data_IF_884939198789
#
_entry.id   IF_884939198789
#
_cell.length_a   1.000
_cell.length_b   1.000
_cell.length_c   1.000
_cell.angle_alpha   90.00
_cell.angle_beta   90.00
_cell.angle_gamma   90.00
#
_symmetry.space_group_name_H-M   'P 1'
#
loop_
_entity.id
_entity.type
_entity.pdbx_description
1 polymer ?
#
# COMPACT_ATOMS: atom_id res chain seq x y z
N UNK A 1 -54.89 29.78 -24.06
CA UNK A 1 -54.50 28.56 -23.81
C UNK A 1 -52.80 28.41 -23.55
N UNK A 2 -52.88 28.01 -22.42
CA UNK A 2 -51.40 28.47 -21.50
C UNK A 2 -50.91 27.51 -21.27
N UNK A 3 -49.81 27.41 -22.01
CA UNK A 3 -49.24 25.64 -21.80
C UNK A 3 -48.13 25.98 -20.71
N UNK A 4 -48.29 25.17 -19.74
CA UNK A 4 -47.59 24.80 -18.56
C UNK A 4 -46.60 23.53 -19.01
N UNK A 5 -45.35 23.72 -19.47
CA UNK A 5 -44.41 22.91 -18.97
C UNK A 5 -44.29 21.97 -17.81
N UNK A 6 -44.38 20.80 -17.67
CA UNK A 6 -44.14 20.40 -16.48
C UNK A 6 -42.97 19.86 -16.36
N UNK A 7 -41.84 20.46 -15.53
CA UNK A 7 -40.45 19.75 -15.39
C UNK A 7 -40.32 18.81 -14.50
N UNK A 8 -40.37 18.02 -14.56
CA UNK A 8 -39.86 16.54 -13.01
C UNK A 8 -38.58 16.66 -13.04
N UNK A 9 -38.10 17.03 -11.80
CA UNK A 9 -37.15 17.44 -11.04
C UNK A 9 -36.88 15.93 -10.52
N UNK A 10 -36.06 14.61 -11.74
CA UNK A 10 -35.82 13.22 -10.99
C UNK A 10 -34.08 14.04 -9.95
N UNK A 11 -34.24 13.89 -8.80
CA UNK A 11 -33.16 14.35 -7.71
C UNK A 11 -32.78 12.71 -7.65
N UNK A 12 -32.01 12.55 -8.14
CA UNK A 12 -31.41 11.29 -7.75
C UNK A 12 -30.31 11.87 -6.92
N UNK A 13 -30.62 11.07 -5.37
CA UNK A 13 -30.23 10.97 -4.42
C UNK A 13 -29.67 10.12 -4.60
N UNK A 14 -28.20 10.02 -4.72
CA UNK A 14 -26.88 9.22 -4.31
C UNK A 14 -26.37 9.27 -3.02
N UNK A 15 -27.28 8.38 -2.45
CA UNK A 15 -26.49 7.68 -0.93
C UNK A 15 -25.36 6.97 -1.43
N UNK A 16 -24.38 7.46 -1.46
CA UNK A 16 -23.07 7.09 -1.06
C UNK A 16 -23.20 6.55 -0.07
N UNK A 17 -23.22 5.49 -0.02
CA UNK A 17 -22.85 4.95 1.55
C UNK A 17 -21.29 5.09 1.78
N UNK A 18 -21.00 6.19 2.39
CA UNK A 18 -19.74 5.94 3.12
C UNK A 18 -19.63 4.95 4.26
N UNK A 19 -18.70 4.46 3.40
CA UNK A 19 -18.23 3.00 4.25
C UNK A 19 -17.13 3.92 5.42
N UNK A 20 -17.48 4.13 6.75
CA UNK A 20 -17.14 4.62 7.73
C UNK A 20 -16.43 3.05 8.00
N UNK A 21 -14.89 3.89 8.18
CA UNK A 21 -13.76 2.73 8.44
C UNK A 21 -14.58 2.31 9.74
N UNK A 22 -14.14 1.35 10.06
CA UNK A 22 -14.67 0.65 11.13
C UNK A 22 -13.42 0.98 12.73
N UNK A 23 -14.57 1.98 13.35
CA UNK A 23 -14.04 2.60 14.28
C UNK A 23 -13.04 1.50 15.06
N UNK A 24 -11.81 1.89 15.19
CA UNK A 24 -11.00 0.82 16.51
C UNK A 24 -11.43 1.79 17.71
N UNK A 25 -11.81 0.52 18.47
CA UNK A 25 -12.07 1.09 20.27
C UNK A 25 -10.83 0.60 20.53
N UNK A 26 -9.93 2.02 21.02
CA UNK A 26 -8.76 1.82 21.85
C UNK A 26 -9.48 1.03 23.35
N UNK A 27 -9.86 0.07 23.78
CA UNK A 27 -10.56 -0.47 24.91
C UNK A 27 -9.30 -1.59 25.34
N UNK A 28 -8.10 -1.89 24.67
CA UNK A 28 -6.91 -2.37 25.53
C UNK A 28 -5.64 -1.45 24.89
N UNK A 29 -5.10 -1.09 26.28
CA UNK A 29 -3.98 -0.41 26.23
C UNK A 29 -3.05 -1.50 26.73
N UNK A 30 -1.40 -1.29 25.97
CA UNK A 30 -0.29 -2.10 26.59
C UNK A 30 0.17 -0.73 27.63
N UNK A 31 0.70 -1.66 28.84
CA UNK A 31 1.12 -0.96 30.06
C UNK A 31 2.55 -0.12 29.98
N UNK A 32 2.59 0.93 30.50
CA UNK A 32 4.04 1.67 29.80
C UNK A 32 5.32 1.14 31.36
N UNK A 33 6.51 0.87 30.48
CA UNK A 33 7.41 0.91 31.14
C UNK A 33 8.40 -0.92 31.39
N UNK A 34 9.09 -1.24 31.96
CA UNK A 34 10.07 -2.66 32.05
C UNK A 34 8.91 -3.15 33.15
N UNK A 35 8.36 -4.30 32.98
CA UNK A 35 7.21 -4.91 33.58
C UNK A 35 5.81 -3.95 33.85
N UNK A 36 5.66 -3.05 33.29
CA UNK A 36 4.05 -2.40 33.60
C UNK A 36 3.32 -2.77 32.50
N UNK A 37 2.11 -3.45 33.36
CA UNK A 37 1.06 -4.08 32.62
C UNK A 37 0.43 -5.51 32.17
N UNK A 38 0.47 -5.96 33.11
CA UNK A 38 -0.38 -7.62 32.52
C UNK A 38 -0.17 -7.78 30.80
N UNK A 39 1.23 -7.84 30.84
CA UNK A 39 1.55 -8.50 29.31
C UNK A 39 1.02 -10.23 29.76
N UNK A 40 0.81 -11.01 28.83
CA UNK A 40 -0.22 -12.36 28.96
C UNK A 40 -1.37 -12.34 29.48
N UNK A 41 -2.15 -12.76 28.24
CA UNK A 41 -3.50 -13.49 28.77
C UNK A 41 -3.62 -15.08 28.87
N UNK A 42 -5.21 -15.10 29.42
CA UNK A 42 -5.04 -16.52 30.04
C UNK A 42 -5.81 -17.61 28.82
N UNK A 43 -4.85 -17.86 27.83
CA UNK A 43 -5.43 -18.49 26.72
C UNK A 43 -4.82 -19.92 26.52
N UNK A 44 -4.60 -20.93 26.52
CA UNK A 44 -3.52 -22.31 26.28
C UNK A 44 -3.08 -22.04 25.06
N UNK A 45 -2.12 -22.39 24.97
CA UNK A 45 -1.68 -22.39 23.23
C UNK A 45 -0.19 -21.33 23.38
N UNK A 46 0.22 -21.44 21.80
CA UNK A 46 1.51 -20.23 21.52
C UNK A 46 1.05 -20.09 20.35
N UNK A 47 1.91 -19.21 19.70
CA UNK A 47 1.80 -18.62 17.74
C UNK A 47 3.05 -18.38 17.91
N UNK A 48 3.15 -18.70 16.22
CA UNK A 48 4.46 -18.52 15.96
C UNK A 48 4.20 -17.99 13.97
N UNK A 49 4.75 -16.84 13.51
CA UNK A 49 4.36 -16.79 12.29
C UNK A 49 5.08 -18.00 11.00
N UNK A 50 3.90 -18.58 10.38
CA UNK A 50 3.82 -19.49 9.38
C UNK A 50 2.92 -20.39 10.27
N UNK A 51 2.70 -20.47 11.51
CA UNK A 51 1.76 -21.59 11.81
C UNK A 51 0.80 -22.07 11.20
N UNK A 52 0.58 -23.66 11.10
CA UNK A 52 -0.05 -24.87 10.30
C UNK A 52 -0.39 -24.16 8.61
N UNK A 53 0.59 -23.49 8.06
CA UNK A 53 0.75 -22.90 6.73
C UNK A 53 1.22 -24.16 5.72
N UNK A 54 0.53 -24.13 4.95
CA UNK A 54 0.67 -25.44 4.02
C UNK A 54 0.39 -24.55 2.53
N UNK A 55 0.93 -26.01 1.41
CA UNK A 55 0.34 -25.65 0.40
C UNK A 55 -0.62 -25.82 0.05
N UNK A 56 -1.26 -24.63 -1.09
CA UNK A 56 -2.97 -24.43 -1.18
C UNK A 56 -3.64 -23.63 -0.50
N UNK A 57 -2.51 -22.47 0.77
CA UNK A 57 -2.72 -21.71 1.52
C UNK A 57 -3.51 -20.55 0.33
N UNK A 58 -4.36 -19.86 0.70
CA UNK A 58 -4.57 -18.31 0.00
C UNK A 58 -4.83 -17.50 0.91
N UNK A 59 -4.01 -16.65 0.81
CA UNK A 59 -4.46 -14.94 1.68
C UNK A 59 -4.83 -13.55 0.40
N UNK A 60 -5.95 -13.17 0.93
CA UNK A 60 -5.91 -11.51 0.46
C UNK A 60 -6.02 -10.40 1.45
N UNK A 61 -5.23 -9.92 1.48
CA UNK A 61 -5.06 -8.91 2.63
C UNK A 61 -5.28 -7.08 2.33
N UNK A 62 -6.38 -6.26 2.68
CA UNK A 62 -6.08 -4.88 1.91
C UNK A 62 -5.44 -4.11 3.34
N UNK A 63 -4.21 -3.56 3.13
CA UNK A 63 -2.66 -3.13 3.60
C UNK A 63 -2.17 -1.83 3.32
N UNK A 64 -2.09 -1.27 3.99
CA UNK A 64 -1.43 0.23 4.11
C UNK A 64 0.28 0.59 5.36
N UNK A 65 1.11 1.27 4.76
CA UNK A 65 2.12 1.16 5.52
C UNK A 65 2.88 2.35 5.23
N UNK A 66 3.49 3.13 6.63
CA UNK A 66 3.42 5.09 6.53
C UNK A 66 4.71 5.16 5.45
N UNK A 67 5.78 4.32 5.02
CA UNK A 67 6.60 4.24 4.39
C UNK A 67 6.39 3.74 2.53
N UNK A 68 5.12 3.35 2.55
CA UNK A 68 4.28 3.38 1.24
C UNK A 68 3.62 3.72 0.94
N UNK A 69 3.37 5.44 0.10
CA UNK A 69 2.69 6.01 -0.15
C UNK A 69 1.73 7.03 1.42
N UNK A 70 2.26 7.17 2.01
CA UNK A 70 1.73 7.42 3.18
C UNK A 70 0.75 6.77 3.83
N UNK A 71 0.89 5.84 3.84
CA UNK A 71 -0.46 4.86 4.62
C UNK A 71 -1.65 4.48 3.30
N UNK A 72 -1.28 4.55 2.17
CA UNK A 72 -2.43 4.47 0.98
C UNK A 72 -2.67 2.71 1.10
N UNK A 73 -4.34 2.38 1.25
CA UNK A 73 -4.76 1.13 1.43
C UNK A 73 -4.37 0.64 -0.63
N UNK A 74 -4.05 -0.87 -0.19
CA UNK A 74 -3.50 -1.52 -1.62
C UNK A 74 -3.85 -3.05 -1.11
N UNK A 75 -4.03 -3.82 -2.22
CA UNK A 75 -4.33 -5.37 -1.87
C UNK A 75 -3.00 -6.20 -2.19
N UNK A 76 -3.20 -6.83 -1.34
CA UNK A 76 -2.17 -7.97 -1.25
C UNK A 76 -2.58 -8.98 -1.28
N UNK A 77 -2.70 -9.96 -2.05
CA UNK A 77 -2.68 -11.88 -2.26
C UNK A 77 -1.33 -12.51 -2.37
N UNK A 78 -1.61 -13.57 -1.43
CA UNK A 78 -0.58 -14.68 -1.69
C UNK A 78 -0.71 -15.80 -1.76
N UNK A 79 -0.36 -16.70 -2.94
CA UNK A 79 -1.28 -18.27 -2.75
C UNK A 79 0.05 -19.11 -2.85
N UNK A 80 0.33 -20.07 -1.38
CA UNK A 80 1.44 -20.71 -1.33
C UNK A 80 1.33 -21.94 -2.42
N UNK A 81 2.11 -21.67 -3.46
CA UNK A 81 2.36 -22.76 -4.92
C UNK A 81 2.80 -23.95 -4.15
N UNK A 82 3.67 -24.35 -3.05
CA UNK A 82 4.90 -25.38 -3.48
C UNK A 82 5.54 -24.60 -2.10
N UNK A 83 6.37 -26.29 -1.83
CA UNK A 83 7.81 -25.87 -1.27
C UNK A 83 8.75 -25.93 -2.27
N UNK A 84 9.82 -25.90 -1.79
CA UNK A 84 11.21 -25.68 -2.90
C UNK A 84 12.80 -26.08 -2.11
N UNK A 85 13.17 -27.32 -2.77
CA UNK A 85 13.99 -28.05 -1.83
C UNK A 85 15.22 -28.03 -2.54
N UNK A 86 15.31 -27.24 -3.73
CA UNK A 86 16.55 -27.07 -4.17
C UNK A 86 17.32 -26.17 -4.21
N UNK A 87 17.20 -25.69 -3.23
CA UNK A 87 18.06 -24.46 -2.51
C UNK A 87 19.16 -24.69 -1.84
N UNK A 88 19.60 -23.79 -0.83
CA UNK A 88 20.41 -24.25 0.33
C UNK A 88 19.89 -24.27 1.50
N UNK A 89 18.55 -24.07 1.62
CA UNK A 89 17.41 -24.70 2.73
C UNK A 89 16.11 -24.29 1.80
N UNK A 90 15.49 -25.03 2.60
CA UNK A 90 14.31 -25.27 2.13
C UNK A 90 13.13 -24.32 2.21
N UNK A 91 12.68 -23.73 1.19
CA UNK A 91 11.90 -22.21 1.13
C UNK A 91 10.43 -22.57 1.01
N UNK A 92 9.32 -21.82 1.06
CA UNK A 92 7.95 -21.74 0.51
C UNK A 92 7.71 -20.80 -0.41
N UNK A 93 7.42 -21.14 -1.55
CA UNK A 93 7.08 -20.54 -2.83
C UNK A 93 5.98 -19.54 -2.72
N UNK A 94 5.44 -18.30 -2.51
CA UNK A 94 4.18 -17.88 -2.63
C UNK A 94 4.77 -17.17 -4.46
N UNK A 95 3.04 -17.46 -5.00
CA UNK A 95 2.61 -16.35 -5.66
C UNK A 95 2.34 -15.37 -5.30
N UNK A 96 2.68 -14.18 -5.98
CA UNK A 96 1.79 -12.97 -5.45
C UNK A 96 0.94 -12.01 -6.43
N UNK A 97 -0.19 -11.50 -5.99
CA UNK A 97 -0.50 -10.18 -6.78
C UNK A 97 -0.55 -9.51 -5.74
N UNK A 98 -0.54 -7.90 -6.82
CA UNK A 98 -0.79 -7.07 -5.80
C UNK A 98 -1.77 -5.93 -6.79
N UNK A 99 -2.69 -5.49 -5.72
CA UNK A 99 -3.90 -4.28 -6.54
C UNK A 99 -3.57 -3.32 -6.42
N UNK A 100 -2.96 -2.34 -6.88
CA UNK A 100 -2.64 -0.83 -6.11
C UNK A 100 -3.04 0.53 -6.97
N UNK A 101 -4.33 0.68 -7.08
CA UNK A 101 -5.03 1.37 -8.09
C UNK A 101 -5.62 0.58 -8.93
N UNK A 102 -5.15 1.56 -10.32
CA UNK A 102 -4.90 0.92 -11.27
C UNK A 102 -3.90 -0.19 -12.26
N UNK A 103 -2.90 -0.36 -10.56
CA UNK A 103 -1.94 -1.11 -11.02
C UNK A 103 -2.09 -2.29 -10.81
N UNK A 104 -1.80 -3.61 -11.54
CA UNK A 104 -2.21 -5.00 -11.11
C UNK A 104 -0.41 -5.57 -11.48
N UNK A 105 -0.48 -6.22 -10.37
CA UNK A 105 1.12 -6.61 -10.45
C UNK A 105 0.99 -8.19 -9.74
N UNK A 106 2.45 -8.80 -10.87
CA UNK A 106 1.96 -10.44 -10.28
C UNK A 106 3.77 -10.60 -10.39
N UNK A 107 3.65 -11.44 -8.92
CA UNK A 107 4.66 -12.28 -9.05
C UNK A 107 5.34 -13.08 -8.05
N UNK A 108 6.73 -13.43 -7.60
CA UNK A 108 6.65 -14.87 -6.73
C UNK A 108 7.57 -14.00 -5.41
N UNK A 109 7.82 -14.47 -4.67
CA UNK A 109 8.19 -14.84 -3.15
C UNK A 109 8.78 -15.63 -2.63
N UNK A 110 9.81 -16.00 -2.40
CA UNK A 110 10.17 -17.57 -1.54
C UNK A 110 10.28 -17.00 -0.16
N UNK A 111 9.75 -17.92 1.00
CA UNK A 111 9.96 -17.43 2.54
C UNK A 111 10.51 -18.44 2.82
N UNK A 112 10.90 -18.41 4.15
CA UNK A 112 11.92 -19.77 5.19
C UNK A 112 10.73 -20.46 5.91
N UNK A 113 11.01 -21.78 5.95
CA UNK A 113 10.17 -22.39 6.51
C UNK A 113 9.84 -22.30 8.50
N UNK A 114 11.42 -21.69 8.93
CA UNK A 114 11.53 -20.84 10.37
C UNK A 114 11.00 -19.93 10.54
N UNK A 115 10.75 -18.89 9.68
CA UNK A 115 9.94 -17.88 9.35
C UNK A 115 9.58 -17.26 8.04
N UNK A 116 8.46 -17.00 8.07
CA UNK A 116 8.03 -16.60 6.70
C UNK A 116 8.56 -15.43 5.90
N UNK A 117 9.88 -15.42 6.48
CA UNK A 117 10.40 -14.01 5.61
C UNK A 117 10.95 -14.32 4.73
N UNK A 118 10.86 -13.29 3.39
CA UNK A 118 10.94 -13.03 1.94
C UNK A 118 12.21 -13.37 1.93
N UNK A 119 13.24 -14.24 0.91
CA UNK A 119 14.35 -14.80 0.94
C UNK A 119 15.59 -13.86 -0.58
N UNK A 120 15.86 -13.08 0.05
CA UNK A 120 16.38 -12.35 -1.24
C UNK A 120 17.06 -12.86 -2.40
N UNK A 121 16.82 -12.29 -3.46
CA UNK A 121 17.08 -12.73 -4.87
C UNK A 121 16.06 -13.67 -5.44
N UNK A 122 15.07 -14.42 -4.62
CA UNK A 122 13.77 -14.81 -5.24
C UNK A 122 12.93 -14.33 -5.41
N UNK A 123 12.58 -12.96 -5.16
CA UNK A 123 11.21 -11.87 -4.97
C UNK A 123 11.71 -11.64 -6.41
N UNK A 124 10.29 -11.55 -7.12
CA UNK A 124 10.02 -11.02 -8.58
C UNK A 124 10.52 -9.16 -8.48
N UNK A 125 11.46 -8.79 -9.19
CA UNK A 125 11.73 -7.18 -9.28
C UNK A 125 10.33 -5.87 -8.94
N UNK A 126 9.48 -6.47 -9.57
CA UNK A 126 8.34 -5.54 -9.74
C UNK A 126 7.39 -5.44 -8.70
N UNK A 127 7.78 -6.38 -7.76
CA UNK A 127 6.90 -6.51 -6.32
C UNK A 127 7.94 -6.05 -5.27
N UNK A 128 8.35 -6.21 -5.12
CA UNK A 128 9.96 -5.95 -4.45
C UNK A 128 9.56 -4.74 -3.18
N UNK A 129 8.81 -3.82 -3.22
CA UNK A 129 8.75 -3.15 -2.53
C UNK A 129 7.33 -2.82 -1.35
N UNK A 130 6.26 -4.04 -2.66
CA UNK A 130 5.36 -4.45 -1.88
C UNK A 130 5.32 -5.55 -0.68
N UNK A 131 6.58 -6.68 -1.35
CA UNK A 131 6.99 -8.04 -0.35
C UNK A 131 7.84 -7.27 0.65
N UNK A 132 8.42 -5.87 0.64
CA UNK A 132 9.16 -5.14 1.79
C UNK A 132 8.19 -4.78 3.04
N UNK A 133 7.15 -4.05 2.49
CA UNK A 133 5.77 -4.10 2.94
C UNK A 133 5.20 -5.45 4.04
N UNK A 134 4.89 -6.19 3.55
CA UNK A 134 4.38 -7.61 3.50
C UNK A 134 5.84 -8.17 4.59
N UNK A 135 7.31 -7.79 4.99
CA UNK A 135 8.36 -8.05 5.29
C UNK A 135 7.99 -7.09 6.70
N UNK A 136 7.71 -6.60 6.82
CA UNK A 136 7.49 -4.81 7.83
C UNK A 136 6.32 -4.98 8.72
N UNK A 137 5.16 -5.67 7.84
CA UNK A 137 3.74 -5.76 8.45
C UNK A 137 3.19 -7.07 8.88
N UNK A 138 2.43 -8.07 7.76
CA UNK A 138 2.00 -8.97 7.82
C UNK A 138 3.04 -10.47 8.55
N UNK A 139 4.28 -10.37 8.25
CA UNK A 139 4.98 -11.30 9.00
C UNK A 139 6.10 -10.91 9.77
N UNK A 140 5.99 -9.35 10.32
CA UNK A 140 6.86 -8.61 11.03
C UNK A 140 6.86 -9.46 12.45
N UNK A 141 6.01 -10.06 13.29
CA UNK A 141 5.93 -10.41 14.19
C UNK A 141 6.53 -12.15 14.34
N UNK A 142 7.28 -12.28 12.87
CA UNK A 142 8.31 -13.44 12.50
C UNK A 142 9.69 -13.27 13.73
N UNK A 143 10.27 -11.93 13.76
CA UNK A 143 11.17 -11.31 14.49
C UNK A 143 10.90 -12.29 16.08
N UNK A 144 9.94 -11.91 16.42
CA UNK A 144 9.84 -12.17 17.87
C UNK A 144 9.47 -14.19 18.13
N UNK A 145 8.39 -14.27 16.87
CA UNK A 145 7.90 -15.53 16.91
C UNK A 145 7.84 -17.01 16.11
N UNK A 146 9.00 -17.62 15.59
CA UNK A 146 9.38 -19.03 14.61
C UNK A 146 9.13 -19.89 15.25
N UNK A 147 9.00 -20.43 14.05
CA UNK A 147 9.05 -22.05 14.53
C UNK A 147 9.80 -22.48 15.50
N UNK A 148 9.82 -23.94 16.05
CA UNK A 148 10.78 -24.01 16.47
C UNK A 148 11.82 -24.46 16.27
N UNK A 149 13.50 -23.81 16.46
CA UNK A 149 14.63 -24.00 16.11
C UNK A 149 15.68 -24.75 17.13
N UNK A 150 15.68 -25.01 17.96
CA UNK A 150 16.39 -25.62 18.70
C UNK A 150 17.25 -24.74 19.28
N UNK A 151 17.11 -23.37 19.23
CA UNK A 151 17.57 -22.23 19.52
C UNK A 151 16.96 -21.38 20.45
N UNK A 152 18.02 -21.26 21.85
CA UNK A 152 17.77 -20.11 22.73
C UNK A 152 17.20 -19.15 22.18
N UNK A 153 16.20 -18.38 22.69
CA UNK A 153 15.36 -17.50 22.64
C UNK A 153 14.33 -17.20 20.82
N UNK A 154 14.39 -18.31 20.29
CA UNK A 154 13.69 -18.70 19.09
C UNK A 154 12.40 -19.78 19.37
N UNK A 155 11.56 -19.61 18.35
CA UNK A 155 10.25 -21.31 18.77
C UNK A 155 8.70 -20.25 19.08
N UNK A 156 8.01 -20.96 19.08
CA UNK A 156 6.73 -20.02 19.38
C UNK A 156 6.09 -19.55 20.62
N UNK A 157 5.75 -18.35 20.56
CA UNK A 157 5.45 -17.78 21.97
C UNK A 157 4.09 -18.10 21.79
N UNK A 158 3.71 -18.47 23.76
CA UNK A 158 3.03 -18.58 24.45
C UNK A 158 1.99 -17.41 24.82
N UNK A 159 0.77 -17.60 25.29
CA UNK A 159 0.03 -16.63 24.97
C UNK A 159 0.27 -16.05 26.22
N UNK A 160 0.37 -16.86 27.33
CA UNK A 160 0.36 -16.30 28.34
C UNK A 160 1.76 -15.55 29.03
N UNK A 161 2.50 -15.76 28.15
CA UNK A 161 3.88 -14.83 28.55
C UNK A 161 3.86 -13.84 28.39
N UNK A 162 4.51 -13.25 29.75
CA UNK A 162 4.12 -11.85 30.05
C UNK A 162 5.13 -10.48 28.54
N UNK A 163 5.91 -11.58 27.97
CA UNK A 163 6.93 -11.00 26.88
C UNK A 163 7.45 -11.48 26.31
N UNK A 164 6.50 -11.13 25.14
CA UNK A 164 7.67 -11.92 23.18
C UNK A 164 8.86 -11.09 23.08
N UNK A 165 9.21 -10.06 23.41
CA UNK A 165 10.80 -9.51 22.78
C UNK A 165 10.47 -7.84 23.33
N UNK A 166 11.61 -7.03 23.87
CA UNK A 166 12.07 -5.82 24.15
C UNK A 166 11.79 -4.56 23.11
N UNK A 167 12.06 -4.91 22.18
CA UNK A 167 12.34 -3.52 20.94
C UNK A 167 11.15 -3.53 20.06
N UNK A 168 9.88 -3.29 19.89
CA UNK A 168 9.26 -2.81 18.72
C UNK A 168 9.59 -2.16 17.50
N UNK A 169 10.12 -1.04 18.26
CA UNK A 169 10.88 0.19 16.92
C UNK A 169 11.64 0.77 18.04
N UNK A 170 12.48 1.55 17.63
CA UNK A 170 13.73 2.19 18.72
C UNK A 170 12.76 3.52 19.16
N UNK A 171 13.72 3.15 20.86
CA UNK A 171 12.68 3.79 22.06
C UNK A 171 11.05 3.04 22.11
N UNK A 172 10.77 2.07 21.36
CA UNK A 172 9.71 1.50 21.91
C UNK A 172 9.51 0.52 23.23
N UNK A 173 8.01 0.29 23.53
CA UNK A 173 7.84 -0.50 24.23
C UNK A 173 8.19 -2.36 24.19
N UNK A 174 8.20 -2.97 25.29
CA UNK A 174 7.87 -4.42 25.47
C UNK A 174 6.23 -4.87 23.99
N UNK A 175 6.76 -5.88 23.55
CA UNK A 175 5.81 -6.66 22.53
C UNK A 175 5.07 -7.27 23.80
N UNK A 176 4.04 -7.74 23.76
CA UNK A 176 2.97 -9.01 24.49
C UNK A 176 1.53 -8.71 23.95
N UNK A 177 1.13 -10.01 24.34
CA UNK A 177 0.18 -10.47 24.40
C UNK A 177 -0.69 -9.38 25.36
N UNK A 178 -1.93 -8.46 25.17
CA UNK A 178 -2.60 -7.37 26.05
C UNK A 178 -3.68 -7.45 25.95
N UNK A 179 -4.74 -8.37 25.57
CA UNK A 179 -5.97 -8.35 25.13
C UNK A 179 -6.23 -9.89 24.63
N UNK A 180 -7.75 -10.50 25.01
CA UNK A 180 -8.46 -11.25 23.49
C UNK A 180 -9.45 -10.75 23.45
N UNK A 181 -10.04 -10.51 22.04
CA UNK A 181 -11.22 -10.07 21.44
C UNK A 181 -11.91 -10.79 20.59
N UNK A 182 -13.01 -10.93 20.07
CA UNK A 182 -13.74 -11.56 19.06
C UNK A 182 -13.67 -10.20 18.02
N UNK A 183 -13.17 -11.08 16.58
CA UNK A 183 -13.39 -9.61 15.94
C UNK A 183 -14.07 -10.32 14.36
N UNK A 184 -14.38 -9.10 13.73
CA UNK A 184 -15.21 -9.73 12.44
C UNK A 184 -14.21 -9.04 11.43
N UNK A 185 -13.61 -9.73 10.56
CA UNK A 185 -12.94 -9.04 9.17
C UNK A 185 -13.67 -9.47 7.41
N UNK A 186 -13.96 -9.22 6.93
CA UNK A 186 -14.40 -9.88 5.63
C UNK A 186 -14.17 -11.27 5.89
N UNK A 187 -13.12 -11.85 5.59
CA UNK A 187 -12.62 -13.70 6.02
C UNK A 187 -13.71 -14.41 7.00
N UNK A 188 -14.08 -13.42 8.03
CA UNK A 188 -15.21 -14.35 9.05
C UNK A 188 -15.17 -13.50 10.21
N UNK A 189 -14.95 -14.16 11.20
CA UNK A 189 -15.32 -14.02 12.77
C UNK A 189 -14.27 -14.86 13.58
N UNK A 190 -13.22 -14.35 14.64
CA UNK A 190 -11.98 -14.70 14.46
C UNK A 190 -12.43 -14.72 16.81
N UNK A 191 -11.74 -15.60 16.80
CA UNK A 191 -11.29 -15.11 18.47
C UNK A 191 -10.18 -15.29 18.85
N UNK A 192 -9.70 -13.92 18.94
CA UNK A 192 -8.07 -13.30 18.46
C UNK A 192 -7.65 -13.62 19.85
N UNK A 193 -6.30 -13.34 19.67
CA UNK A 193 -5.27 -12.52 20.84
C UNK A 193 -4.52 -11.42 20.05
N UNK A 194 -4.73 -10.49 21.21
CA UNK A 194 -3.82 -9.10 20.97
C UNK A 194 -2.62 -8.96 21.23
N UNK A 195 -2.09 -8.74 20.26
CA UNK A 195 -0.46 -8.43 20.48
C UNK A 195 -0.46 -7.50 20.25
N UNK A 196 0.28 -6.34 21.38
CA UNK A 196 0.40 -4.66 21.50
C UNK A 196 1.67 -4.43 21.95
N UNK A 197 1.79 -3.27 21.95
CA UNK A 197 2.98 -2.60 22.38
C UNK A 197 2.75 -0.94 22.34
N UNK A 198 3.27 -0.21 23.02
CA UNK A 198 2.99 1.29 23.08
C UNK A 198 3.81 2.25 22.17
N UNK A 199 3.63 3.02 21.43
CA UNK A 199 4.79 4.03 20.36
C UNK A 199 4.18 5.42 20.62
N UNK A 200 4.73 6.04 20.91
CA UNK A 200 4.14 7.74 20.82
C UNK A 200 3.40 7.95 21.54
N UNK A 201 3.28 7.12 23.10
CA UNK A 201 1.77 7.73 23.52
C UNK A 201 0.66 6.48 23.09
N UNK A 202 0.50 5.93 21.98
CA UNK A 202 -0.47 5.60 21.52
C UNK A 202 -0.08 3.54 21.30
N UNK A 203 -1.28 2.70 21.69
CA UNK A 203 -1.18 1.06 21.87
C UNK A 203 -1.14 0.50 20.17
N UNK A 204 0.02 0.61 20.24
CA UNK A 204 -0.27 -0.72 18.72
C UNK A 204 -1.01 -1.96 18.73
N UNK A 205 -1.52 -2.93 17.76
CA UNK A 205 -2.59 -3.79 18.19
C UNK A 205 -2.41 -4.54 16.86
N UNK A 206 -1.71 -5.74 17.02
CA UNK A 206 -1.92 -7.06 16.18
C UNK A 206 -2.38 -8.43 16.35
N UNK A 207 -3.74 -8.42 16.12
CA UNK A 207 -4.57 -9.77 16.18
C UNK A 207 -3.94 -10.94 15.37
N UNK A 208 -3.65 -12.09 16.18
CA UNK A 208 -2.89 -13.47 16.01
C UNK A 208 -4.74 -14.22 16.18
N UNK A 209 -4.29 -15.41 15.70
CA UNK A 209 -5.28 -16.59 16.25
C UNK A 209 -4.30 -17.73 15.94
N UNK A 210 -4.83 -18.45 17.41
CA UNK A 210 -4.29 -19.83 17.56
C UNK A 210 -4.19 -20.63 16.27
N UNK A 211 -3.42 -21.64 16.21
CA UNK A 211 -3.11 -22.68 14.77
C UNK A 211 -3.16 -21.90 13.58
N UNK A 212 -3.60 -20.47 12.99
CA UNK A 212 -3.74 -19.70 12.55
C UNK A 212 -2.25 -19.20 11.83
N UNK A 213 -1.98 -19.58 10.50
CA UNK A 213 -0.53 -18.97 10.09
C UNK A 213 0.12 -17.34 10.14
N UNK A 214 -1.48 -16.20 9.79
CA UNK A 214 -0.65 -14.93 9.99
C UNK A 214 -1.92 -14.29 10.76
N UNK A 215 -0.99 -12.85 10.92
CA UNK A 215 -1.97 -11.99 11.90
C UNK A 215 -3.25 -11.77 10.76
N UNK A 216 -4.44 -11.37 11.46
CA UNK A 216 -5.75 -11.50 10.65
C UNK A 216 -6.01 -9.78 10.18
N UNK A 217 -5.68 -9.15 11.29
CA UNK A 217 -5.77 -7.75 11.74
C UNK A 217 -4.83 -6.90 12.55
N UNK A 218 -4.15 -6.19 12.20
CA UNK A 218 -3.36 -4.62 12.44
C UNK A 218 -3.87 -3.60 12.15
N UNK A 219 -3.56 -2.63 13.65
CA UNK A 219 -3.25 -0.82 13.49
C UNK A 219 -2.10 -1.17 14.45
N UNK A 220 -1.19 -0.14 13.61
CA UNK A 220 0.14 0.42 14.28
C UNK A 220 0.51 1.69 14.41
N UNK A 221 1.53 1.97 14.94
CA UNK A 221 1.77 3.76 15.48
C UNK A 221 3.01 3.87 14.94
N UNK A 222 3.08 4.94 14.20
CA UNK A 222 4.84 5.39 14.52
C UNK A 222 5.18 6.18 16.31
N UNK A 223 6.78 5.74 15.99
CA UNK A 223 7.27 6.69 16.88
C UNK A 223 7.50 8.26 17.10
N UNK A 224 6.70 8.76 17.48
CA UNK A 224 7.38 9.92 17.65
C UNK A 224 7.74 10.97 18.99
N UNK A 225 8.21 11.85 19.01
CA UNK A 225 8.67 12.84 19.95
C UNK A 225 8.11 13.69 20.71
N UNK A 226 7.35 13.85 19.60
CA UNK A 226 6.10 14.98 19.56
C UNK A 226 5.21 15.04 18.62
N UNK A 227 3.94 15.61 18.31
CA UNK A 227 2.92 15.53 18.21
C UNK A 227 1.76 14.41 17.88
N UNK A 228 1.26 14.34 17.07
CA UNK A 228 0.38 12.74 17.06
C UNK A 228 0.94 11.79 15.91
N UNK A 229 1.04 10.82 16.70
CA UNK A 229 1.71 9.26 15.87
C UNK A 229 1.01 8.88 14.30
N UNK A 230 1.39 9.18 13.87
CA UNK A 230 1.11 8.58 12.37
C UNK A 230 0.58 7.28 12.05
N UNK A 231 -0.08 6.71 11.52
CA UNK A 231 -0.34 5.20 11.41
C UNK A 231 1.06 5.01 10.37
N UNK A 232 1.48 4.05 11.32
CA UNK A 232 2.90 3.02 10.52
C UNK A 232 2.18 1.93 9.85
N UNK A 233 1.55 1.37 10.14
CA UNK A 233 0.82 -0.02 9.46
C UNK A 233 -0.66 -0.61 9.73
N UNK A 234 -1.53 -0.54 8.92
CA UNK A 234 -3.22 -1.21 8.91
C UNK A 234 -2.96 -2.02 8.00
N UNK A 235 -3.34 -3.50 8.55
CA UNK A 235 -4.08 -4.27 7.35
C UNK A 235 -5.29 -5.02 8.17
N UNK A 236 -6.09 -6.03 7.43
CA UNK A 236 -7.19 -7.09 7.37
C UNK A 236 -7.20 -7.97 6.29
N UNK A 237 -7.62 -9.40 6.82
CA UNK A 237 -7.55 -9.91 6.33
C UNK A 237 -8.82 -9.81 5.28
N UNK A 238 -8.84 -10.59 3.85
CA UNK A 238 -9.91 -9.87 3.45
C UNK A 238 -10.78 -11.30 3.15
N UNK A 239 -9.93 -12.04 2.59
CA UNK A 239 -10.06 -13.44 1.87
C UNK A 239 -8.90 -14.51 2.38
N UNK A 240 -9.67 -16.18 2.91
CA UNK A 240 -8.85 -17.08 3.10
C UNK A 240 -9.52 -18.20 3.10
N UNK A 241 -8.34 -18.98 2.10
CA UNK A 241 -8.76 -20.47 1.51
C UNK A 241 -7.92 -21.12 1.60
N UNK A 242 -8.40 -22.58 1.97
CA UNK A 242 -7.33 -23.33 1.86
C UNK A 242 -7.02 -24.50 0.64
N UNK A 243 -6.19 -25.20 0.66
CA UNK A 243 -6.60 -26.15 -0.46
C UNK A 243 -6.71 -25.67 -1.93
N UNK A 244 -6.47 -24.38 -2.07
CA UNK A 244 -6.55 -24.18 -3.47
C UNK A 244 -4.78 -24.85 -4.48
N UNK A 245 -5.99 -25.62 -5.64
CA UNK A 245 -5.16 -26.20 -6.01
C UNK A 245 -4.50 -25.84 -7.59
N UNK A 246 -4.61 -24.84 -7.81
CA UNK A 246 -4.83 -24.08 -9.49
C UNK A 246 -4.05 -22.67 -8.81
N UNK A 247 -3.57 -22.56 -9.69
CA UNK A 247 -2.78 -20.72 -9.32
C UNK A 247 -4.00 -19.88 -9.62
N UNK A 248 -4.53 -19.23 -8.91
CA UNK A 248 -5.65 -18.20 -8.53
C UNK A 248 -5.55 -16.98 -9.36
N UNK A 249 -4.27 -16.67 -10.09
CA UNK A 249 -3.29 -15.69 -10.81
C UNK A 249 -3.37 -16.06 -12.26
N UNK A 250 -4.10 -16.97 -12.60
CA UNK A 250 -3.53 -17.48 -13.83
C UNK A 250 -4.01 -16.31 -15.45
N UNK A 251 -4.80 -16.54 -14.71
CA UNK A 251 -5.82 -15.33 -16.00
C UNK A 251 -6.27 -13.63 -15.47
N UNK A 252 -4.85 -13.56 -14.76
CA UNK A 252 -5.14 -12.33 -14.14
C UNK A 252 -4.00 -11.84 -15.23
N UNK A 253 -4.08 -10.36 -15.70
CA UNK A 253 -2.95 -9.32 -16.95
C UNK A 253 -2.20 -8.69 -16.08
N UNK A 254 -0.99 -8.93 -16.17
CA UNK A 254 -0.17 -8.17 -15.22
C UNK A 254 -0.24 -6.81 -16.40
N UNK A 255 0.11 -5.46 -15.41
CA UNK A 255 -0.07 -4.65 -16.13
C UNK A 255 1.14 -3.96 -16.42
N UNK A 256 2.15 -4.16 -15.63
CA UNK A 256 3.79 -4.11 -16.34
C UNK A 256 4.04 -4.73 -17.15
N UNK A 257 3.76 -5.94 -17.36
CA UNK A 257 3.66 -6.92 -18.78
C UNK A 257 3.04 -6.45 -20.13
N UNK A 258 1.76 -5.50 -19.52
CA UNK A 258 1.34 -4.84 -20.69
C UNK A 258 2.09 -3.49 -21.14
N UNK A 259 3.00 -3.50 -20.19
CA UNK A 259 4.12 -2.27 -20.67
C UNK A 259 5.56 -2.18 -20.75
N UNK A 260 5.88 -3.49 -20.61
CA UNK A 260 7.13 -4.20 -21.13
C UNK A 260 7.37 -4.29 -22.42
N UNK A 261 6.29 -3.72 -23.77
CA UNK A 261 6.60 -4.29 -24.91
C UNK A 261 6.74 -2.45 -25.36
N UNK A 262 6.85 -1.20 -24.15
CA UNK A 262 7.25 0.08 -24.65
C UNK A 262 8.71 0.31 -24.27
N UNK A 263 9.31 0.67 -25.29
CA UNK A 263 10.43 0.99 -25.40
C UNK A 263 10.71 2.35 -24.53
N UNK A 264 10.54 1.85 -23.20
CA UNK A 264 10.61 2.73 -22.00
C UNK A 264 12.03 3.53 -21.55
N UNK A 265 11.77 4.92 -21.34
CA UNK A 265 13.65 5.55 -20.97
C UNK A 265 13.82 5.30 -19.75
N UNK A 266 14.58 4.64 -19.21
CA UNK A 266 14.77 4.21 -17.77
C UNK A 266 15.47 5.19 -17.39
N UNK A 267 16.92 5.58 -18.14
CA UNK A 267 17.68 6.82 -17.40
C UNK A 267 17.55 8.24 -18.00
N UNK A 268 17.63 9.05 -17.53
CA UNK A 268 17.05 9.99 -17.49
C UNK A 268 17.18 11.23 -16.54
N UNK A 269 17.52 12.57 -16.86
CA UNK A 269 17.55 13.94 -16.03
C UNK A 269 16.17 14.30 -15.62
N UNK A 270 15.89 14.45 -14.22
CA UNK A 270 14.60 15.05 -13.95
C UNK A 270 14.52 16.56 -14.61
N UNK A 271 12.95 17.01 -15.36
CA UNK A 271 12.83 18.71 -15.76
C UNK A 271 12.65 18.96 -14.73
N UNK A 272 12.83 20.17 -13.68
CA UNK A 272 13.11 20.85 -13.13
C UNK A 272 11.82 22.24 -13.54
N UNK A 273 10.69 22.25 -12.30
CA UNK A 273 9.94 23.70 -12.52
C UNK A 273 9.39 23.90 -11.19
N UNK A 274 9.35 25.19 -11.06
CA UNK A 274 9.96 25.79 -9.59
C UNK A 274 9.09 27.20 -9.73
N UNK A 275 7.40 27.01 -9.23
CA UNK A 275 6.76 28.21 -9.90
C UNK A 275 5.57 28.65 -8.41
N UNK A 276 5.21 29.35 -8.27
CA UNK A 276 3.99 29.76 -7.55
C UNK A 276 2.94 29.07 -8.26
N UNK A 277 1.57 28.31 -7.02
CA UNK A 277 0.77 28.22 -7.51
C UNK A 277 -0.02 29.59 -7.88
N UNK A 278 -1.10 29.21 -9.17
CA UNK A 278 -1.63 30.27 -9.77
C UNK A 278 -2.44 31.54 -8.25
N UNK A 279 -2.50 31.32 -7.46
CA UNK A 279 -3.32 31.62 -6.52
C UNK A 279 -1.94 32.22 -5.09
N UNK A 280 -0.88 31.77 -5.73
CA UNK A 280 0.39 32.70 -4.47
C UNK A 280 0.52 31.99 -3.44
N UNK A 281 -0.36 30.50 -2.89
CA UNK A 281 -0.73 30.35 -1.37
C UNK A 281 0.45 29.52 -1.52
N UNK A 282 1.04 28.56 -2.45
CA UNK A 282 2.67 27.89 -2.00
C UNK A 282 3.22 28.16 -3.20
N UNK A 283 4.39 27.37 -3.12
CA UNK A 283 5.21 27.46 -4.48
C UNK A 283 5.54 25.76 -4.30
N UNK A 284 5.61 25.72 -5.82
CA UNK A 284 5.55 24.33 -6.09
C UNK A 284 7.13 23.95 -6.65
N UNK A 285 7.51 22.69 -5.93
CA UNK A 285 9.09 22.43 -7.01
C UNK A 285 8.77 21.16 -7.51
N UNK A 286 8.27 21.08 -8.76
CA UNK A 286 7.82 19.95 -9.43
C UNK A 286 9.16 19.51 -10.43
N UNK A 287 9.68 18.13 -10.12
CA UNK A 287 10.54 17.07 -11.18
C UNK A 287 9.94 16.12 -11.42
N UNK A 288 9.94 16.37 -12.94
CA UNK A 288 9.59 15.22 -13.53
C UNK A 288 10.25 14.24 -14.51
N UNK A 289 9.90 13.37 -14.70
CA UNK A 289 10.96 12.20 -15.64
C UNK A 289 10.46 11.15 -16.22
N UNK A 290 10.57 10.87 -17.98
CA UNK A 290 11.69 11.46 -18.61
C UNK A 290 10.86 13.17 -19.34
N UNK A 291 11.68 13.52 -19.81
CA UNK A 291 11.83 14.90 -19.91
C UNK A 291 10.20 14.75 -21.53
N UNK A 292 10.77 13.69 -22.33
CA UNK A 292 9.78 13.29 -23.43
C UNK A 292 9.16 11.58 -23.05
N UNK A 293 8.35 11.40 -21.58
CA UNK A 293 7.58 10.34 -21.26
C UNK A 293 7.11 9.79 -22.87
N UNK A 294 7.10 8.64 -23.09
CA UNK A 294 6.08 7.78 -24.27
C UNK A 294 5.15 7.57 -23.47
N UNK A 295 3.94 7.49 -24.43
CA UNK A 295 2.70 7.16 -23.89
C UNK A 295 2.33 5.59 -23.56
N UNK A 296 2.13 5.30 -21.79
CA UNK A 296 2.32 3.82 -21.53
C UNK A 296 3.32 3.55 -20.43
N UNK A 297 4.44 4.43 -20.37
CA UNK A 297 5.35 4.43 -19.89
C UNK A 297 5.03 5.33 -18.65
N UNK A 298 5.55 4.95 -17.70
CA UNK A 298 5.97 6.08 -16.14
C UNK A 298 6.15 6.97 -16.30
N UNK A 299 5.83 8.18 -15.88
CA UNK A 299 6.31 9.71 -15.50
C UNK A 299 6.95 9.24 -14.16
N UNK A 300 7.62 9.40 -13.90
CA UNK A 300 8.11 9.54 -12.52
C UNK A 300 8.22 11.11 -11.92
N UNK A 301 7.66 11.43 -10.86
CA UNK A 301 7.04 13.10 -10.36
C UNK A 301 7.91 12.93 -8.99
N UNK A 302 9.08 14.01 -8.77
CA UNK A 302 9.29 14.40 -7.54
C UNK A 302 8.73 15.96 -7.31
N UNK A 303 7.63 15.63 -6.39
CA UNK A 303 7.04 17.13 -5.69
C UNK A 303 7.30 17.61 -4.45
N UNK A 304 7.74 18.98 -4.26
CA UNK A 304 7.68 19.84 -3.19
C UNK A 304 6.68 20.98 -3.26
N UNK A 305 6.06 20.76 -1.87
CA UNK A 305 5.08 21.86 -1.43
C UNK A 305 5.95 22.64 -0.76
N UNK A 306 6.44 23.88 -0.65
CA UNK A 306 6.91 24.90 -0.18
C UNK A 306 6.17 26.03 0.20
N UNK A 307 6.59 26.68 1.39
CA UNK A 307 5.61 28.06 2.00
C UNK A 307 5.40 28.84 0.87
N UNK A 308 4.76 29.44 0.55
CA UNK A 308 4.53 31.01 -0.72
C UNK A 308 6.23 31.73 -0.25
N UNK A 309 6.42 32.28 0.90
CA UNK A 309 7.42 33.21 1.17
C UNK A 309 8.48 32.50 2.04
N UNK A 310 8.74 31.16 1.62
CA UNK A 310 10.33 30.24 1.84
C UNK A 310 10.34 29.06 0.96
N UNK A 311 11.72 29.26 0.49
CA UNK A 311 11.88 28.40 -0.43
C UNK A 311 12.88 26.95 0.54
N UNK A 312 12.89 26.80 1.62
CA UNK A 312 13.50 26.30 2.60
C UNK A 312 12.53 25.05 3.55
N UNK A 313 11.10 26.50 4.08
CA UNK A 313 10.01 25.40 4.83
C UNK A 313 8.99 24.64 3.87
N UNK A 314 8.88 23.47 3.70
CA UNK A 314 8.10 22.71 3.52
C UNK A 314 6.68 22.89 4.02
N UNK A 315 5.61 22.61 3.15
CA UNK A 315 4.00 22.50 3.79
C UNK A 315 3.66 20.90 4.33
N UNK A 316 3.03 21.06 4.99
CA UNK A 316 2.81 19.88 5.88
C UNK A 316 1.28 19.70 5.64
N UNK A 317 1.01 18.06 5.49
CA UNK A 317 -0.25 17.27 5.35
C UNK A 317 -1.40 18.14 3.96
N UNK A 318 -0.45 17.92 2.85
CA UNK A 318 -0.64 18.71 1.85
C UNK A 318 -1.94 17.53 0.91
N UNK A 319 -3.19 18.28 0.57
CA UNK A 319 -3.88 17.58 -0.25
C UNK A 319 -3.89 17.93 -1.71
N UNK A 320 -3.31 17.16 -2.51
CA UNK A 320 -2.68 17.25 -4.04
C UNK A 320 -3.05 16.21 -5.08
N UNK A 321 -3.24 16.57 -6.53
CA UNK A 321 -3.60 15.69 -7.43
C UNK A 321 -2.67 16.14 -8.52
N UNK A 322 -1.85 15.33 -9.49
CA UNK A 322 -1.54 15.52 -11.10
C UNK A 322 -2.70 15.12 -11.94
N UNK A 323 -3.07 16.54 -12.50
CA UNK A 323 -4.12 16.42 -13.35
C UNK A 323 -3.26 16.51 -14.89
N UNK A 324 -4.13 15.49 -15.84
CA UNK A 324 -3.63 15.90 -17.14
C UNK A 324 -4.95 16.91 -17.62
N UNK A 325 -5.11 17.94 -18.11
CA UNK A 325 -5.74 19.16 -18.22
C UNK A 325 -5.94 20.03 -19.46
N UNK A 326 -7.38 20.20 -20.00
CA UNK A 326 -7.35 21.16 -21.42
C UNK A 326 -7.41 22.33 -20.59
N UNK A 327 -7.10 23.26 -21.72
CA UNK A 327 -7.56 24.76 -21.26
C UNK A 327 -8.34 25.32 -22.69
N UNK A 328 -9.28 25.69 -22.39
CA UNK A 328 -10.56 26.20 -23.37
C UNK A 328 -11.23 27.43 -22.67
N UNK A 329 -10.70 28.21 -23.57
CA UNK A 329 -11.44 29.62 -23.11
C UNK A 329 -10.64 30.08 -21.68
N UNK A 330 -9.56 29.77 -21.26
CA UNK A 330 -8.82 29.96 -19.85
C UNK A 330 -9.66 29.32 -18.91
N UNK A 331 -10.50 28.48 -19.31
CA UNK A 331 -10.87 27.45 -17.96
C UNK A 331 -10.21 26.16 -18.01
N UNK A 332 -9.57 25.66 -17.24
CA UNK A 332 -8.87 24.92 -16.76
C UNK A 332 -10.13 23.38 -16.61
N UNK A 333 -9.85 22.30 -17.46
CA UNK A 333 -10.67 21.13 -17.25
C UNK A 333 -9.56 20.15 -16.84
N UNK A 334 -9.88 19.21 -16.65
CA UNK A 334 -9.36 18.26 -15.93
C UNK A 334 -9.94 17.07 -17.11
N UNK A 335 -8.93 16.21 -17.81
CA UNK A 335 -9.12 15.19 -18.85
C UNK A 335 -8.63 13.49 -18.06
N UNK A 336 -7.60 13.65 -17.16
CA UNK A 336 -7.10 12.71 -16.53
C UNK A 336 -6.95 12.71 -15.41
N UNK A 337 -6.79 12.26 -13.96
CA UNK A 337 -6.16 12.21 -12.82
C UNK A 337 -5.41 11.56 -12.41
N UNK A 338 -4.11 11.55 -11.70
CA UNK A 338 -3.68 10.28 -11.10
C UNK A 338 -4.07 9.90 -10.28
N UNK A 339 -4.73 10.23 -8.74
CA UNK A 339 -5.39 10.36 -7.66
C UNK A 339 -6.54 9.39 -8.10
N UNK A 340 -7.57 9.51 -9.57
CA UNK A 340 -8.60 8.85 -9.92
C UNK A 340 -8.52 7.59 -10.46
N UNK A 341 -7.00 7.47 -11.18
CA UNK A 341 -6.87 6.48 -11.72
C UNK A 341 -6.20 5.71 -10.43
N UNK A 342 -5.54 6.27 -9.35
CA UNK A 342 -5.24 4.97 -7.88
C UNK A 342 -6.68 5.07 -7.47
N UNK A 343 -7.96 5.37 -7.74
CA UNK A 343 -9.40 4.96 -7.03
C UNK A 343 -9.70 5.92 -6.28
N UNK A 344 -9.16 7.05 -5.98
CA UNK A 344 -8.64 8.62 -5.19
C UNK A 344 -9.71 9.76 -5.64
N UNK A 345 -9.95 10.16 -4.52
CA UNK A 345 -10.26 11.88 -5.03
C UNK A 345 -9.42 12.68 -5.27
N UNK A 346 -8.10 12.34 -4.35
CA UNK A 346 -7.11 13.42 -4.04
C UNK A 346 -5.82 11.97 -3.40
N UNK A 347 -4.55 12.79 -3.66
CA UNK A 347 -3.49 12.27 -2.51
C UNK A 347 -3.43 13.44 -1.61
N UNK A 348 -2.60 12.64 -0.90
CA UNK A 348 -2.19 13.52 0.58
C UNK A 348 -0.64 13.34 0.65
N UNK A 349 0.26 13.76 0.93
CA UNK A 349 1.06 14.37 1.99
C UNK A 349 1.87 14.45 3.05
N UNK A 350 2.29 13.86 4.15
CA UNK A 350 1.99 14.46 5.04
C UNK A 350 3.34 15.80 5.32
N UNK A 351 4.74 15.45 4.72
CA UNK A 351 5.51 16.18 4.42
C UNK A 351 5.42 17.41 3.75
N UNK A 352 4.88 17.15 2.71
CA UNK A 352 5.09 18.18 1.50
C UNK A 352 5.82 18.10 0.45
N UNK A 353 6.50 16.77 0.78
CA UNK A 353 7.48 16.00 -0.18
C UNK A 353 6.55 14.40 -0.82
N UNK A 354 6.76 13.91 -2.07
CA UNK A 354 6.46 12.85 -3.37
C UNK A 354 7.30 12.69 -3.72
N UNK A 355 7.20 11.37 -3.82
CA UNK A 355 7.58 10.58 -4.73
C UNK A 355 7.20 9.34 -5.22
N UNK A 356 6.25 9.46 -6.46
CA UNK A 356 5.41 8.77 -6.99
C UNK A 356 5.73 8.72 -9.14
N UNK A 357 5.31 7.29 -9.46
CA UNK A 357 4.57 7.53 -10.76
C UNK A 357 3.17 7.22 -11.36
N UNK A 358 3.45 8.25 -12.56
CA UNK A 358 2.03 8.10 -12.97
C UNK A 358 2.25 7.58 -14.83
N UNK A 359 1.57 6.21 -15.01
CA UNK A 359 1.15 5.91 -16.21
C UNK A 359 1.40 7.23 -17.40
N UNK A 360 1.72 7.34 -18.53
CA UNK A 360 1.81 8.71 -19.50
C UNK A 360 0.72 8.38 -19.95
N UNK A 361 -0.39 9.02 -21.18
CA UNK A 361 -1.86 8.46 -21.48
C UNK A 361 -1.99 9.69 -22.12
N UNK A 362 -3.25 9.29 -23.22
CA UNK A 362 -3.67 10.41 -24.09
C UNK A 362 -3.19 10.49 -25.15
N UNK A 363 -2.75 11.44 -25.79
CA UNK A 363 -2.35 10.98 -27.14
C UNK A 363 -0.68 12.05 -27.61
N UNK A 364 -0.03 12.01 -28.56
CA UNK A 364 1.44 12.35 -29.03
C UNK A 364 1.21 13.64 -28.63
N UNK A 365 2.13 13.96 -28.63
CA UNK A 365 2.63 15.82 -28.25
C UNK A 365 2.42 16.46 -27.40
N UNK A 366 2.05 18.24 -27.63
CA UNK A 366 2.20 19.14 -26.35
C UNK A 366 0.56 18.63 -25.37
N UNK A 367 1.21 18.10 -24.36
CA UNK A 367 0.09 17.97 -23.56
C UNK A 367 0.02 18.74 -22.53
N UNK A 368 -1.28 19.10 -21.93
CA UNK A 368 -1.08 20.33 -20.67
C UNK A 368 -1.14 19.05 -19.24
N UNK A 369 -0.47 19.36 -18.38
CA UNK A 369 -0.58 19.06 -17.35
C UNK A 369 -1.00 20.20 -16.18
N UNK A 370 -1.46 20.04 -14.42
CA UNK A 370 -1.61 20.41 -13.41
C UNK A 370 -1.00 19.88 -12.33
N UNK A 371 0.06 20.10 -11.32
CA UNK A 371 -0.28 20.10 -10.10
C UNK A 371 -1.12 20.38 -9.49
N UNK A 372 -2.12 19.94 -9.02
CA UNK A 372 -3.22 20.93 -8.12
C UNK A 372 -2.95 20.48 -6.64
N UNK A 373 -3.42 21.68 -6.02
CA UNK A 373 -3.73 21.44 -4.35
C UNK A 373 -4.74 22.24 -4.10
N UNK A 374 -5.59 21.12 -3.32
CA UNK A 374 -6.85 21.03 -3.13
C UNK A 374 -6.68 22.12 -1.77
N UNK A 375 -5.75 21.88 -0.94
CA UNK A 375 -5.76 22.41 0.22
C UNK A 375 -4.82 22.10 1.50
N UNK A 376 -4.91 22.17 2.81
CA UNK A 376 -3.84 21.74 3.92
C UNK A 376 -4.65 21.11 4.96
N UNK A 377 -4.48 20.21 6.01
CA UNK A 377 -4.95 19.96 7.25
C UNK A 377 -5.35 18.07 7.11
N UNK A 378 -5.65 17.68 8.13
CA UNK A 378 -5.67 15.94 8.65
C UNK A 378 -6.12 15.14 7.33
N UNK A 379 -5.19 14.15 6.97
CA UNK A 379 -6.01 13.52 5.70
C UNK A 379 -7.11 13.43 5.48
N UNK A 380 -8.24 12.37 7.09
CA UNK A 380 -9.41 12.32 6.80
C UNK A 380 -10.12 13.71 6.84
N UNK A 381 -10.07 15.05 6.80
CA UNK A 381 -10.72 15.97 6.95
C UNK A 381 -10.86 16.50 5.64
N UNK A 382 -11.85 17.03 5.33
CA UNK A 382 -12.15 18.17 4.50
C UNK A 382 -10.98 19.46 4.13
N UNK A 383 -9.88 19.76 3.48
CA UNK A 383 -8.67 20.00 3.60
C UNK A 383 -9.30 21.71 3.32
N UNK A 384 -8.50 22.78 4.44
CA UNK A 384 -8.42 23.85 4.06
C UNK A 384 -8.21 24.75 2.81
N UNK A 385 -9.59 25.34 1.95
CA UNK A 385 -8.97 25.46 1.01
C UNK A 385 -8.45 27.20 0.67
N UNK A 386 -7.70 27.13 1.61
CA UNK A 386 -7.12 28.77 1.69
C UNK A 386 -5.64 28.44 0.96
N UNK A 387 -5.40 27.35 0.91
CA UNK A 387 -4.11 26.66 0.17
C UNK A 387 -4.35 26.41 -1.24
N UNK A 388 -5.75 26.56 -1.30
CA UNK A 388 -5.79 25.96 -2.95
C UNK A 388 -5.28 27.24 -4.22
N UNK A 389 -4.65 25.99 -5.18
CA UNK A 389 -4.73 26.82 -6.62
C UNK A 389 -3.31 25.59 -7.30
N UNK A 390 -2.94 25.70 -8.36
CA UNK A 390 -2.25 25.00 -8.74
C UNK A 390 -0.81 25.64 -9.45
N UNK A 391 -0.33 24.76 -10.34
CA UNK A 391 1.01 25.26 -11.58
C UNK A 391 0.28 24.41 -12.84
N UNK A 392 0.05 24.76 -14.04
CA UNK A 392 0.25 24.38 -15.10
C UNK A 392 1.16 24.33 -16.14
N UNK A 393 1.32 23.23 -16.81
CA UNK A 393 2.71 23.30 -17.77
C UNK A 393 2.29 22.09 -18.65
N UNK A 394 3.61 22.10 -19.88
CA UNK A 394 3.96 21.40 -20.99
C UNK A 394 4.58 20.02 -20.60
N UNK A 395 4.03 18.97 -21.17
CA UNK A 395 4.94 17.51 -20.97
C UNK A 395 4.63 17.43 -22.80
N UNK A 396 5.69 16.89 -23.74
CA UNK A 396 5.90 16.45 -24.72
C UNK A 396 5.92 14.84 -24.98
N UNK A 397 4.84 14.56 -25.22
CA UNK A 397 4.81 12.79 -24.95
C UNK A 397 5.09 12.29 -26.22
N UNK A 398 5.82 11.37 -26.47
CA UNK A 398 5.87 10.65 -27.59
C UNK A 398 4.63 9.50 -27.81
N UNK A 399 4.89 8.92 -29.01
CA UNK A 399 3.83 7.86 -29.56
C UNK A 399 3.92 6.42 -28.94
N UNK A 400 3.30 5.65 -28.07
CA UNK A 400 3.31 4.40 -28.20
C UNK A 400 3.97 3.86 -28.71
N UNK A 401 5.17 3.04 -28.19
CA UNK A 401 5.90 2.17 -28.82
C UNK A 401 5.13 0.70 -29.85
N UNK A 402 6.00 0.25 -30.82
CA UNK A 402 5.14 -0.38 -31.90
C UNK A 402 5.46 -1.95 -31.43
N UNK A 403 3.87 -2.43 -30.81
CA UNK A 403 4.32 -3.77 -30.44
C UNK A 403 4.29 -4.98 -31.91
N UNK A 404 4.91 -4.66 -32.58
CA UNK A 404 5.46 -5.95 -33.68
C UNK A 404 5.27 -7.21 -33.19
N UNK A 405 4.14 -7.79 -32.97
CA UNK A 405 4.48 -9.60 -33.70
C UNK A 405 5.15 -10.09 -32.17
N UNK A 406 4.16 -11.00 -31.35
CA UNK A 406 4.45 -12.21 -30.74
C UNK A 406 2.85 -13.00 -31.28
N UNK A 407 2.57 -13.47 -32.32
CA UNK A 407 1.97 -14.51 -32.22
C UNK A 407 2.68 -15.55 -31.87
N UNK A 408 2.19 -16.45 -30.87
CA UNK A 408 3.17 -17.37 -30.50
C UNK A 408 2.18 -18.78 -31.20
N UNK A 409 3.27 -18.89 -32.11
CA UNK A 409 2.61 -19.86 -33.17
C UNK A 409 2.64 -21.37 -31.95
N UNK A 410 1.57 -21.75 -32.09
CA UNK A 410 1.32 -23.13 -31.02
C UNK A 410 2.41 -24.37 -31.71
N UNK A 411 3.48 -24.69 -31.21
CA UNK A 411 4.01 -25.53 -32.11
C UNK A 411 3.60 -27.17 -31.53
N UNK A 412 3.06 -27.53 -32.87
CA UNK A 412 2.60 -28.87 -32.97
C UNK A 412 4.11 -30.03 -32.63
N UNK A 413 4.46 -31.02 -31.12
CA UNK A 413 5.12 -31.75 -31.24
C UNK A 413 4.98 -32.86 -31.74
N UNK A 414 5.45 -33.09 -33.13
CA UNK A 414 5.30 -34.38 -33.79
C UNK A 414 6.32 -35.71 -33.27
N UNK A 415 6.10 -36.45 -32.63
CA UNK A 415 6.90 -37.48 -31.94
C UNK A 415 7.65 -38.64 -33.40
N UNK A 416 8.62 -38.99 -33.13
CA UNK A 416 9.36 -39.85 -34.15
C UNK A 416 9.30 -41.11 -33.80
N UNK A 417 8.61 -41.98 -34.92
CA UNK A 417 9.08 -43.48 -34.66
C UNK A 417 10.10 -44.37 -34.31
#
# INVERSE_FOLDING_TARGET
MRNIIFVTLFSFILVGGSVVPATFADHVSAGSGIGAGLGGVNHPGSWYAGENLKVGDYFKYKVCHAEYKDCTDFWFSMWLEKEVTSGPEDTLRFQILVEDGNKILKGQMEVGKLAPEPMGGTVSDNIMKYVSVYKSSISWLSSFATADADQSGKGPKAFSKVSWGKIANIGGEQVSPIGMETITVTAGTYDTVIVGWKSGGVTSHINVVDEFPFPVKASTWVQVTEGSSPQEYRFSLHEYKENVVSNPFAGIIDTEIAKKGSDCITNYEMVKIYENTNTNSMVANILYGPEKPRIGCDIEWVLEFKKAFSTDLFENDVHYDILQVDVIDGKTTPIASAAADEGRDKFFSTSGKVHMYWTAQGEPGLQKYAVMVWGTGPVYSVPDPAKFGYVIFDINLQAAGSTSGQVIAESEMSIPS
#
